data_IF_801995369549
#
_entry.id   IF_801995369549
#
_cell.length_a   1.000
_cell.length_b   1.000
_cell.length_c   1.000
_cell.angle_alpha   90.00
_cell.angle_beta   90.00
_cell.angle_gamma   90.00
#
_symmetry.space_group_name_H-M   'P 1'
#
loop_
_entity.id
_entity.type
_entity.pdbx_description
1 polymer ?
#
# COMPACT_ATOMS: atom_id res chain seq x y z
N UNK A 1 -3.05 -6.85 57.76
CA UNK A 1 -2.24 -7.14 59.21
C UNK A 1 -0.92 -7.18 59.50
N UNK A 2 -0.20 -7.37 58.31
CA UNK A 2 1.03 -6.90 58.39
C UNK A 2 1.82 -5.71 58.81
N UNK A 3 0.86 -4.58 58.23
CA UNK A 3 1.59 -3.24 58.28
C UNK A 3 0.99 -2.94 59.90
N UNK A 4 -0.15 -3.12 60.85
CA UNK A 4 -0.47 -3.07 61.73
C UNK A 4 0.55 -3.75 63.01
N UNK A 5 1.09 -4.93 62.07
CA UNK A 5 1.91 -5.27 63.22
C UNK A 5 3.52 -4.57 62.96
N UNK A 6 3.49 -4.20 61.69
CA UNK A 6 5.03 -3.18 61.56
C UNK A 6 4.70 -1.98 62.61
N UNK A 7 3.96 -1.08 62.09
CA UNK A 7 3.50 0.10 63.34
C UNK A 7 3.44 0.25 64.41
N UNK A 8 3.28 -1.24 65.14
CA UNK A 8 3.45 -1.73 66.68
C UNK A 8 4.42 -1.89 67.20
N UNK A 9 5.27 -2.68 66.48
CA UNK A 9 7.05 -2.53 66.59
C UNK A 9 7.77 -1.52 66.86
N UNK A 10 7.50 -0.78 65.60
CA UNK A 10 8.08 0.74 65.58
C UNK A 10 7.83 1.79 67.17
N UNK A 11 6.40 1.77 66.96
CA UNK A 11 5.93 2.59 68.33
C UNK A 11 6.77 2.01 69.56
N UNK A 12 6.60 0.75 70.02
CA UNK A 12 7.38 -0.26 70.86
C UNK A 12 8.89 0.11 71.20
N UNK A 13 9.55 0.02 70.16
CA UNK A 13 10.73 0.31 69.89
C UNK A 13 11.34 2.02 70.29
N UNK A 14 10.64 3.11 69.52
CA UNK A 14 10.83 4.04 69.95
C UNK A 14 10.47 4.94 71.43
N UNK A 15 9.52 4.27 71.76
CA UNK A 15 8.93 4.43 73.40
C UNK A 15 10.41 3.51 74.41
N UNK A 16 10.84 2.71 74.10
CA UNK A 16 12.03 1.69 74.52
C UNK A 16 13.28 2.39 74.59
N UNK A 17 13.82 3.42 73.64
CA UNK A 17 14.87 3.82 73.21
C UNK A 17 14.77 5.40 73.75
N UNK A 18 13.40 6.04 73.98
CA UNK A 18 13.20 7.03 75.16
C UNK A 18 12.88 6.91 76.53
N UNK A 19 12.57 5.40 77.14
CA UNK A 19 12.68 5.37 78.19
C UNK A 19 14.85 5.21 78.83
N UNK A 20 15.14 4.21 77.95
CA UNK A 20 16.67 4.11 78.14
C UNK A 20 17.27 5.44 78.18
N UNK A 21 16.93 6.52 77.28
CA UNK A 21 17.78 8.12 77.35
C UNK A 21 17.37 8.32 78.18
N UNK A 22 15.89 8.38 78.94
CA UNK A 22 15.71 8.88 80.48
C UNK A 22 16.07 8.32 81.19
N UNK A 23 16.46 7.32 81.35
CA UNK A 23 16.96 6.48 82.73
C UNK A 23 18.32 6.60 82.80
N UNK A 24 18.93 6.93 81.60
CA UNK A 24 20.53 7.26 81.35
C UNK A 24 20.95 8.45 82.51
N UNK A 25 19.86 9.78 81.88
CA UNK A 25 19.69 11.03 82.15
C UNK A 25 19.32 10.91 84.32
N UNK A 26 18.58 9.58 84.63
CA UNK A 26 18.41 9.38 85.91
C UNK A 26 19.89 9.33 86.69
N UNK A 27 20.13 8.09 86.07
CA UNK A 27 21.79 7.42 86.49
C UNK A 27 22.38 8.75 87.25
N UNK A 28 22.73 9.93 85.45
CA UNK A 28 23.50 10.58 85.79
C UNK A 28 23.40 11.74 87.21
N UNK A 29 22.25 11.79 86.99
CA UNK A 29 21.77 12.61 88.45
C UNK A 29 21.82 12.21 89.73
N UNK A 30 21.70 11.04 89.60
CA UNK A 30 21.61 10.31 90.97
C UNK A 30 23.15 9.86 91.30
N UNK A 31 24.10 9.47 90.33
CA UNK A 31 25.29 9.53 90.61
C UNK A 31 26.16 10.87 90.73
N UNK A 32 25.92 11.65 90.64
CA UNK A 32 25.91 13.25 90.83
C UNK A 32 25.40 13.64 92.46
N UNK A 33 24.08 13.07 92.40
CA UNK A 33 23.93 12.98 94.53
C UNK A 33 24.59 12.19 95.26
N UNK A 34 25.04 11.18 94.95
CA UNK A 34 25.45 10.18 95.61
C UNK A 34 27.54 10.08 95.64
N UNK A 35 27.75 10.69 95.09
CA UNK A 35 28.78 11.25 94.85
C UNK A 35 29.28 12.34 95.77
N UNK A 36 28.57 13.14 96.20
CA UNK A 36 28.56 14.63 97.07
C UNK A 36 28.16 14.19 98.09
N UNK A 37 27.53 12.80 98.62
CA UNK A 37 27.27 12.62 100.04
C UNK A 37 27.67 11.47 100.72
N UNK A 38 28.76 10.47 100.06
CA UNK A 38 29.37 9.95 100.98
C UNK A 38 30.13 8.11 100.20
N UNK A 39 30.01 7.87 98.95
CA UNK A 39 30.66 7.31 98.53
C UNK A 39 31.56 7.57 97.10
N UNK A 40 32.78 7.06 97.69
CA UNK A 40 33.55 7.02 95.90
C UNK A 40 33.18 5.85 94.95
N UNK A 41 33.09 5.10 95.35
CA UNK A 41 32.19 4.03 94.78
C UNK A 41 30.79 4.43 93.88
N UNK A 42 29.99 5.95 94.06
CA UNK A 42 29.46 5.81 93.64
C UNK A 42 29.32 5.92 92.03
N UNK A 43 30.42 7.05 91.79
CA UNK A 43 30.78 7.57 90.73
C UNK A 43 31.08 6.03 89.74
N UNK A 44 31.91 5.00 90.17
CA UNK A 44 32.21 4.05 89.29
C UNK A 44 30.67 2.89 88.83
N UNK A 45 29.86 3.07 90.05
CA UNK A 45 28.44 2.01 90.00
C UNK A 45 27.47 2.99 89.01
N UNK A 46 27.58 4.81 88.67
CA UNK A 46 26.84 4.88 87.98
C UNK A 46 27.37 5.04 86.74
N UNK A 47 28.68 5.03 86.52
CA UNK A 47 29.31 4.67 85.13
C UNK A 47 28.85 3.24 84.34
N UNK A 48 29.01 2.03 85.52
CA UNK A 48 28.95 0.79 85.05
C UNK A 48 27.11 1.34 84.42
N UNK A 49 26.25 1.21 84.97
CA UNK A 49 25.09 1.87 84.68
C UNK A 49 24.95 2.10 83.84
N UNK A 50 25.64 3.20 83.14
CA UNK A 50 25.51 4.25 81.97
C UNK A 50 26.07 3.35 80.70
N UNK A 51 26.91 2.52 81.21
CA UNK A 51 27.41 1.34 80.23
C UNK A 51 26.32 0.67 79.98
N UNK A 52 26.09 0.20 80.66
CA UNK A 52 24.68 -1.08 80.42
C UNK A 52 23.39 -0.85 79.83
N UNK A 53 23.02 0.57 80.32
CA UNK A 53 22.03 0.65 80.12
C UNK A 53 22.26 1.75 78.45
N UNK A 54 23.32 1.95 78.09
CA UNK A 54 24.16 3.16 76.87
C UNK A 54 24.08 1.84 75.61
N UNK A 55 24.68 0.79 76.21
CA UNK A 55 24.42 -0.74 75.34
C UNK A 55 23.56 -1.20 74.94
N UNK A 56 22.50 -0.96 75.96
CA UNK A 56 20.91 -1.57 75.89
C UNK A 56 20.77 -0.46 74.91
N UNK A 57 20.62 0.50 74.97
CA UNK A 57 19.78 1.52 73.86
C UNK A 57 20.74 0.90 72.53
N UNK A 58 22.11 1.43 72.49
CA UNK A 58 22.98 1.36 71.35
C UNK A 58 21.91 -0.16 70.64
N UNK A 59 22.37 -1.44 71.42
CA UNK A 59 21.70 -2.74 70.81
C UNK A 59 20.24 -2.26 70.07
N UNK A 60 18.93 -2.16 71.05
CA UNK A 60 18.08 -2.36 70.81
C UNK A 60 17.45 -1.13 69.56
N UNK A 61 18.68 -0.09 69.72
CA UNK A 61 18.32 1.20 68.18
C UNK A 61 19.30 0.34 67.23
N UNK A 62 20.50 -0.05 66.66
CA UNK A 62 20.90 -1.30 66.36
C UNK A 62 20.12 -1.88 65.30
N UNK A 63 19.48 -3.40 66.24
CA UNK A 63 18.50 -4.33 66.05
C UNK A 63 17.18 -4.13 65.41
N UNK A 64 16.95 -2.26 65.67
CA UNK A 64 15.38 -2.09 65.11
C UNK A 64 14.59 -2.72 65.98
N UNK A 65 14.92 -2.52 67.28
CA UNK A 65 13.58 -3.04 68.42
C UNK A 65 13.06 -5.07 68.20
N UNK A 66 14.46 -5.80 67.42
CA UNK A 66 14.19 -6.98 67.49
C UNK A 66 13.82 -7.76 68.86
N UNK A 67 13.22 -8.58 68.58
CA UNK A 67 12.10 -9.25 69.83
C UNK A 67 13.56 -9.91 71.11
N UNK A 68 14.76 -10.11 70.43
CA UNK A 68 15.77 -10.77 70.91
C UNK A 68 16.67 -9.23 71.65
N UNK A 69 16.74 -7.95 71.13
CA UNK A 69 17.61 -7.35 71.97
C UNK A 69 16.71 -6.45 73.10
N UNK A 70 15.02 -6.77 72.74
CA UNK A 70 14.09 -6.28 74.05
C UNK A 70 14.35 -7.20 75.46
N UNK A 71 14.00 -8.54 74.67
CA UNK A 71 14.61 -9.48 75.88
C UNK A 71 15.83 -9.35 76.58
N UNK A 72 17.15 -9.42 76.14
CA UNK A 72 18.09 -9.12 76.23
C UNK A 72 18.14 -7.87 77.47
N UNK A 73 17.89 -6.91 77.49
CA UNK A 73 17.92 -5.59 77.85
C UNK A 73 16.78 -5.62 78.78
N UNK A 74 15.50 -6.98 79.27
CA UNK A 74 14.80 -7.53 80.31
C UNK A 74 15.06 -8.36 80.66
N UNK A 75 16.58 -8.74 80.32
CA UNK A 75 17.20 -9.89 81.50
C UNK A 75 18.13 -8.98 82.58
N UNK A 76 18.73 -8.54 81.44
CA UNK A 76 19.63 -7.09 82.12
C UNK A 76 19.26 -6.33 82.89
N UNK A 77 18.00 -5.88 82.96
CA UNK A 77 17.25 -5.29 83.96
C UNK A 77 17.12 -6.20 84.80
N UNK A 78 16.28 -7.60 84.64
CA UNK A 78 16.02 -8.09 86.08
C UNK A 78 17.53 -8.60 86.73
N UNK A 79 18.38 -9.18 86.19
CA UNK A 79 19.78 -9.01 87.18
C UNK A 79 20.12 -8.04 87.85
N UNK A 80 20.02 -6.78 87.50
CA UNK A 80 20.16 -5.46 87.98
C UNK A 80 19.34 -5.23 89.31
N UNK A 81 18.31 -5.72 89.26
CA UNK A 81 16.98 -5.51 90.36
C UNK A 81 17.47 -6.75 91.34
N UNK A 82 18.14 -7.96 90.84
CA UNK A 82 18.70 -8.81 91.55
C UNK A 82 19.57 -8.43 92.52
N UNK A 83 21.10 -7.22 92.09
CA UNK A 83 22.31 -7.06 92.34
C UNK A 83 21.69 -6.50 93.36
N UNK A 84 20.90 -5.26 93.18
CA UNK A 84 20.23 -4.19 94.17
C UNK A 84 19.41 -4.89 95.84
N UNK A 85 18.74 -6.03 95.42
CA UNK A 85 18.23 -6.84 96.79
C UNK A 85 19.37 -7.25 97.54
N UNK A 86 20.35 -7.72 97.26
CA UNK A 86 21.38 -8.55 97.95
C UNK A 86 22.56 -7.49 98.32
N UNK A 87 22.71 -6.22 98.27
CA UNK A 87 23.29 -4.76 98.31
C UNK A 87 22.50 -3.96 99.25
N UNK A 88 21.42 -3.97 99.31
CA UNK A 88 20.49 -2.53 99.72
C UNK A 88 19.24 -3.31 100.83
N UNK A 89 20.04 -4.29 101.81
CA UNK A 89 18.70 -4.77 102.41
C UNK A 89 17.92 -5.82 102.42
N UNK A 90 17.89 -6.33 101.11
CA UNK A 90 16.63 -7.17 100.81
C UNK A 90 15.56 -6.69 100.05
N UNK A 91 14.47 -7.13 101.18
CA UNK A 91 13.32 -6.48 100.64
C UNK A 91 13.10 -5.14 101.91
N UNK A 92 13.92 -4.92 102.80
CA UNK A 92 13.34 -4.30 104.07
C UNK A 92 14.14 -2.81 103.45
N UNK A 93 13.28 -1.61 104.16
CA UNK A 93 13.66 -0.77 103.57
C UNK A 93 13.41 -0.23 101.76
N UNK A 94 13.70 0.81 101.19
CA UNK A 94 13.35 1.09 99.78
C UNK A 94 13.10 0.25 98.59
N UNK A 95 14.22 -1.00 98.96
CA UNK A 95 14.16 -1.99 97.43
C UNK A 95 13.14 -2.15 97.79
N UNK A 96 12.24 -2.30 98.24
CA UNK A 96 10.92 -2.87 98.11
C UNK A 96 10.01 -2.37 97.39
N UNK A 97 9.76 -0.72 97.63
CA UNK A 97 9.36 -0.09 96.58
C UNK A 97 9.86 0.14 95.09
N UNK A 98 11.15 -0.03 95.42
CA UNK A 98 12.11 -0.35 93.71
C UNK A 98 11.36 -1.75 93.03
N UNK A 99 11.00 -3.15 93.27
CA UNK A 99 10.86 -3.50 93.27
C UNK A 99 9.20 -3.25 92.41
N UNK A 100 8.12 -2.77 92.99
CA UNK A 100 7.45 -2.12 92.68
C UNK A 100 6.88 -1.59 91.90
N UNK A 101 7.82 -0.01 91.98
CA UNK A 101 7.70 0.71 90.81
C UNK A 101 8.57 0.22 89.69
N UNK A 102 9.24 -0.53 89.31
CA UNK A 102 9.79 -0.86 88.15
C UNK A 102 8.70 -1.45 87.34
N UNK A 103 7.59 -2.54 88.11
CA UNK A 103 7.03 -3.53 87.29
C UNK A 103 6.09 -2.32 86.27
N UNK A 104 5.69 -1.00 86.86
CA UNK A 104 4.69 -0.34 86.01
C UNK A 104 4.83 0.22 84.72
N UNK A 105 6.22 0.68 84.52
CA UNK A 105 6.46 1.23 83.69
C UNK A 105 6.81 0.74 82.20
N UNK A 106 7.59 -1.07 82.98
CA UNK A 106 7.84 -1.88 82.17
C UNK A 106 6.14 -2.60 81.34
N UNK A 107 5.15 -2.55 82.38
CA UNK A 107 3.90 -2.84 81.84
C UNK A 107 3.18 -2.34 80.72
N UNK A 108 3.80 -0.82 80.66
CA UNK A 108 3.36 0.21 79.64
C UNK A 108 3.82 0.20 78.51
N UNK A 109 5.39 -0.44 78.79
CA UNK A 109 6.26 0.06 77.47
C UNK A 109 5.96 -1.56 76.68
N UNK A 110 5.66 -2.48 77.50
CA UNK A 110 6.01 -4.03 76.61
C UNK A 110 4.32 -4.45 76.85
N UNK A 111 4.15 -5.01 75.10
CA UNK A 111 2.93 -5.56 75.09
C UNK A 111 2.77 -6.85 74.54
N UNK A 112 1.99 -7.61 74.63
CA UNK A 112 1.05 -8.90 73.84
C UNK A 112 2.13 -9.97 74.96
N UNK A 113 3.29 -10.76 73.77
CA UNK A 113 3.78 -12.01 74.20
C UNK A 113 4.65 -11.52 75.44
N UNK A 114 5.27 -10.41 75.65
CA UNK A 114 6.65 -10.14 75.59
C UNK A 114 6.64 -9.49 77.20
N UNK A 115 5.46 -8.84 77.55
CA UNK A 115 4.96 -8.78 78.66
C UNK A 115 4.45 -9.78 79.27
N UNK A 116 3.98 -11.20 79.05
CA UNK A 116 3.48 -11.71 79.21
C UNK A 116 4.84 -13.00 79.67
N UNK A 117 5.75 -12.98 79.01
CA UNK A 117 6.63 -13.82 79.53
C UNK A 117 7.76 -12.98 80.41
N UNK A 118 7.74 -11.16 80.21
CA UNK A 118 8.34 -10.78 81.50
C UNK A 118 7.68 -10.60 83.04
N UNK A 119 6.63 -10.37 83.28
CA UNK A 119 5.92 -10.99 84.28
C UNK A 119 6.17 -12.34 84.66
N UNK A 120 6.23 -13.09 84.02
CA UNK A 120 6.02 -14.60 84.78
C UNK A 120 7.41 -14.71 84.94
N UNK A 121 8.46 -14.30 84.55
CA UNK A 121 9.77 -14.23 85.25
C UNK A 121 10.09 -13.40 86.33
N UNK A 122 9.78 -12.50 86.25
CA UNK A 122 9.75 -11.30 87.12
C UNK A 122 8.67 -11.76 88.59
N UNK A 123 7.90 -12.36 88.58
CA UNK A 123 6.91 -13.08 89.42
C UNK A 123 7.70 -14.29 90.37
N UNK A 124 8.55 -14.84 89.40
CA UNK A 124 9.28 -15.85 90.04
C UNK A 124 10.35 -15.58 90.16
N UNK A 125 11.26 -14.50 89.96
CA UNK A 125 11.79 -13.86 90.47
C UNK A 125 11.92 -13.11 92.10
N UNK A 126 10.37 -12.79 92.43
CA UNK A 126 10.03 -12.21 93.47
C UNK A 126 10.38 -13.21 94.37
N UNK A 127 8.99 -14.60 94.03
CA UNK A 127 9.02 -15.63 94.79
C UNK A 127 10.66 -16.16 95.33
N UNK A 128 11.24 -16.30 94.49
CA UNK A 128 13.23 -16.68 94.57
C UNK A 128 13.86 -15.81 95.65
N UNK A 129 13.77 -14.34 95.02
CA UNK A 129 14.16 -13.32 96.37
C UNK A 129 13.19 -13.77 97.59
N UNK A 130 12.27 -13.73 97.53
CA UNK A 130 11.82 -14.10 98.97
C UNK A 130 11.97 -14.75 99.77
N UNK A 131 12.56 -16.02 99.43
CA UNK A 131 12.43 -17.44 99.62
C UNK A 131 14.06 -17.05 100.65
N UNK A 132 14.82 -16.60 99.48
CA UNK A 132 16.14 -16.26 99.69
C UNK A 132 16.57 -15.36 101.16
N UNK A 133 15.06 -14.47 101.17
CA UNK A 133 15.80 -13.72 102.46
C UNK A 133 14.90 -14.50 103.75
N UNK A 134 13.85 -15.37 103.65
CA UNK A 134 13.27 -16.46 104.55
C UNK A 134 14.57 -17.17 104.83
N UNK A 135 14.91 -17.58 104.32
CA UNK A 135 15.99 -19.42 104.51
C UNK A 135 17.50 -18.90 104.85
N UNK A 136 17.75 -17.66 103.61
CA UNK A 136 18.79 -17.47 103.92
C UNK A 136 19.67 -15.92 103.97
N UNK A 137 18.43 -15.42 105.10
CA UNK A 137 19.27 -13.68 105.61
C UNK A 137 20.08 -13.53 105.52
N UNK A 138 21.23 -14.21 106.38
CA UNK A 138 23.04 -14.14 106.32
C UNK A 138 23.36 -13.72 104.97
N UNK A 139 23.03 -13.97 103.32
CA UNK A 139 23.51 -13.79 102.65
C UNK A 139 23.19 -12.21 101.96
N UNK A 140 22.74 -11.49 102.53
CA UNK A 140 21.90 -10.01 102.51
C UNK A 140 22.79 -9.21 103.43
N UNK A 141 23.13 -8.19 103.36
CA UNK A 141 23.82 -7.22 103.08
C UNK A 141 22.87 -6.49 104.41
N UNK A 142 23.10 -5.96 105.55
CA UNK A 142 21.75 -5.71 106.71
C UNK A 142 21.99 -4.08 106.27
N UNK A 143 20.32 -3.42 106.29
CA UNK A 143 20.54 -2.01 105.78
C UNK A 143 20.94 -1.43 107.14
N UNK A 144 21.92 -0.82 107.04
CA UNK A 144 22.78 0.36 107.63
C UNK A 144 21.80 1.33 107.67
N UNK A 145 21.13 1.11 109.47
CA UNK A 145 19.70 2.54 109.80
C UNK A 145 20.71 3.91 110.29
N UNK A 146 21.86 3.88 109.70
CA UNK A 146 22.58 5.55 109.94
C UNK A 146 22.27 6.43 109.08
N UNK A 147 21.81 6.40 107.68
CA UNK A 147 21.66 7.42 107.07
C UNK A 147 20.25 7.48 107.13
N UNK A 148 20.10 9.05 107.18
CA UNK A 148 18.68 9.86 107.69
C UNK A 148 17.83 9.40 106.98
N UNK A 149 16.68 9.52 108.05
CA UNK A 149 15.57 9.22 107.37
C UNK A 149 14.84 10.45 106.42
N UNK A 150 15.61 11.21 106.04
CA UNK A 150 14.97 12.44 104.92
C UNK A 150 16.22 11.65 103.30
N UNK A 151 17.04 11.02 103.35
CA UNK A 151 17.53 10.77 102.66
C UNK A 151 16.72 9.88 101.25
N UNK A 152 15.59 8.43 102.21
CA UNK A 152 15.35 7.75 101.88
C UNK A 152 13.57 8.09 101.33
N UNK A 153 13.28 9.49 101.82
CA UNK A 153 12.07 10.19 101.67
C UNK A 153 12.19 10.83 100.19
N UNK A 154 13.68 11.15 100.30
CA UNK A 154 14.23 11.95 98.93
C UNK A 154 14.16 11.22 97.30
N UNK A 155 14.56 9.84 98.52
CA UNK A 155 14.88 8.81 97.59
C UNK A 155 13.25 8.46 96.86
N UNK A 156 12.71 8.29 97.49
CA UNK A 156 11.24 7.84 97.24
C UNK A 156 10.48 8.78 96.48
N UNK A 157 10.76 9.99 97.13
CA UNK A 157 9.84 11.21 95.91
C UNK A 157 10.56 10.73 94.81
N UNK A 158 12.33 11.18 94.64
CA UNK A 158 12.81 11.20 93.06
C UNK A 158 11.97 10.10 92.33
N UNK A 159 11.88 8.60 92.91
CA UNK A 159 11.20 7.00 91.56
C UNK A 159 9.96 8.11 91.14
N UNK A 160 9.21 8.41 92.56
CA UNK A 160 7.92 8.64 92.42
C UNK A 160 7.22 9.89 90.96
N UNK A 161 8.54 10.62 91.09
CA UNK A 161 8.89 11.78 89.93
C UNK A 161 9.43 11.26 88.41
N UNK A 162 10.08 10.34 88.98
CA UNK A 162 10.56 9.36 87.53
C UNK A 162 9.54 8.33 86.85
N UNK A 163 8.87 7.94 87.12
CA UNK A 163 7.66 6.89 87.09
C UNK A 163 6.41 8.05 86.41
N UNK A 164 6.29 8.90 87.05
CA UNK A 164 5.37 9.67 86.42
C UNK A 164 5.71 11.09 85.14
N UNK A 165 7.09 11.02 85.35
CA UNK A 165 8.13 11.22 83.95
C UNK A 165 8.16 10.71 82.46
N UNK A 166 7.99 8.91 82.63
CA UNK A 166 8.32 7.90 82.02
C UNK A 166 6.54 8.25 81.22
N UNK A 167 5.80 7.64 82.64
CA UNK A 167 4.18 7.96 82.01
C UNK A 167 3.81 9.28 80.95
N UNK A 168 3.85 10.39 81.15
CA UNK A 168 4.17 11.49 80.68
C UNK A 168 5.00 11.59 79.43
N UNK A 169 5.88 10.91 79.15
CA UNK A 169 6.67 10.84 77.64
C UNK A 169 6.01 9.70 76.80
N UNK A 170 5.43 8.41 77.65
CA UNK A 170 4.58 7.46 77.00
C UNK A 170 3.44 7.94 76.39
N UNK A 171 2.76 8.17 76.88
CA UNK A 171 1.14 9.29 76.65
C UNK A 171 1.45 10.26 75.79
N UNK A 172 2.46 11.03 75.48
CA UNK A 172 2.82 11.77 74.26
C UNK A 172 3.63 11.29 72.72
N UNK A 173 4.14 10.42 73.05
CA UNK A 173 4.37 9.69 72.14
C UNK A 173 3.13 8.28 71.50
N UNK A 174 2.63 8.42 72.03
CA UNK A 174 1.24 7.33 71.63
C UNK A 174 0.31 8.43 70.98
N UNK A 175 0.06 9.53 71.67
CA UNK A 175 -0.63 10.83 70.76
C UNK A 175 -0.26 11.19 70.07
N UNK A 176 1.01 11.43 69.60
CA UNK A 176 1.79 11.67 68.33
C UNK A 176 1.48 10.41 67.07
N UNK A 177 2.04 9.27 67.74
CA UNK A 177 1.43 7.89 66.40
C UNK A 177 0.47 7.73 66.37
N UNK A 178 -0.90 7.65 66.92
CA UNK A 178 -1.96 7.73 66.77
C UNK A 178 -2.34 8.79 65.64
N UNK A 179 -2.12 10.08 65.94
CA UNK A 179 -2.08 11.38 64.95
C UNK A 179 -1.62 10.48 64.01
N UNK A 180 -0.63 10.01 63.63
CA UNK A 180 0.20 10.24 62.33
C UNK A 180 -0.69 8.60 61.66
N UNK A 181 -1.01 8.00 62.25
CA UNK A 181 -1.60 6.62 61.38
C UNK A 181 -3.16 7.71 61.37
N UNK A 182 -3.85 8.55 61.55
CA UNK A 182 -4.90 8.84 61.32
C UNK A 182 -4.60 9.97 59.82
N UNK A 183 -3.69 10.51 60.28
CA UNK A 183 -3.44 11.22 58.97
C UNK A 183 -2.98 10.26 57.69
N UNK A 184 -2.41 9.05 58.02
CA UNK A 184 -2.17 8.17 56.91
C UNK A 184 -3.60 7.68 56.16
N UNK A 185 -4.43 7.38 56.99
CA UNK A 185 -5.56 6.64 57.14
C UNK A 185 -6.09 7.77 56.01
N UNK A 186 -6.50 8.97 56.47
CA UNK A 186 -7.45 9.83 55.61
C UNK A 186 -6.42 9.98 54.21
N UNK A 187 -5.54 9.90 54.03
CA UNK A 187 -4.79 10.63 52.78
C UNK A 187 -4.95 9.01 51.89
N UNK A 188 -5.10 8.06 52.58
CA UNK A 188 -5.48 6.78 51.85
C UNK A 188 -6.83 6.31 51.49
N UNK A 189 -7.39 7.21 52.11
CA UNK A 189 -9.03 7.69 51.67
C UNK A 189 -9.13 8.43 50.24
N UNK A 190 -8.81 9.57 50.39
CA UNK A 190 -8.14 10.44 49.76
C UNK A 190 -8.37 9.74 48.44
N UNK A 191 -7.00 9.35 48.42
CA UNK A 191 -5.56 8.10 47.59
C UNK A 191 -6.75 7.12 46.68
N UNK A 192 -7.59 6.68 47.66
CA UNK A 192 -8.73 5.65 46.97
C UNK A 192 -9.74 6.27 46.55
N UNK A 193 -10.25 7.42 46.25
CA UNK A 193 -11.21 8.12 45.80
C UNK A 193 -11.01 8.34 44.74
N UNK A 194 -9.49 8.96 44.84
CA UNK A 194 -8.94 9.06 43.22
C UNK A 194 -9.03 8.35 41.97
N UNK A 195 -8.22 7.08 42.53
CA UNK A 195 -8.22 6.01 42.04
C UNK A 195 -9.65 5.25 41.63
N UNK A 196 -10.56 5.82 42.58
CA UNK A 196 -12.36 5.58 41.95
C UNK A 196 -12.29 6.27 40.94
N UNK A 197 -12.29 7.41 41.25
CA UNK A 197 -12.75 8.38 40.06
C UNK A 197 -11.92 8.15 38.43
N UNK A 198 -10.38 7.25 38.35
CA UNK A 198 -9.85 7.45 37.77
C UNK A 198 -9.94 6.16 36.75
N UNK A 199 -10.86 5.30 37.58
CA UNK A 199 -11.50 4.00 37.08
C UNK A 199 -12.82 4.59 36.56
N UNK A 200 -13.46 5.20 36.63
CA UNK A 200 -14.69 5.50 36.01
C UNK A 200 -14.49 6.24 34.86
N UNK A 201 -13.60 6.84 34.66
CA UNK A 201 -12.60 7.70 33.25
C UNK A 201 -12.50 6.40 32.68
N UNK A 202 -11.34 5.45 33.03
CA UNK A 202 -11.33 4.56 32.30
C UNK A 202 -12.01 3.27 31.36
N UNK A 203 -13.54 2.99 32.24
CA UNK A 203 -14.58 2.58 31.97
C UNK A 203 -15.32 3.55 30.92
N UNK A 204 -15.23 4.50 30.95
CA UNK A 204 -16.07 5.57 30.16
C UNK A 204 -15.13 5.54 28.64
N UNK A 205 -13.80 5.11 28.66
CA UNK A 205 -12.96 5.28 27.72
C UNK A 205 -12.96 4.15 26.93
N UNK A 206 -12.99 3.25 27.82
CA UNK A 206 -13.32 1.99 27.21
C UNK A 206 -14.84 1.49 26.18
N UNK A 207 -15.58 2.14 26.88
CA UNK A 207 -16.90 2.03 26.38
C UNK A 207 -16.85 3.04 25.00
N UNK A 208 -16.17 3.68 24.88
CA UNK A 208 -16.22 4.29 23.75
C UNK A 208 -15.32 4.03 22.55
N UNK A 209 -14.03 3.11 23.08
CA UNK A 209 -13.31 2.20 22.25
C UNK A 209 -13.78 0.99 21.70
N UNK A 210 -14.70 0.96 22.10
CA UNK A 210 -15.46 -0.89 21.53
C UNK A 210 -16.78 -0.06 20.68
N UNK A 211 -17.46 1.19 20.92
CA UNK A 211 -18.10 1.57 19.99
C UNK A 211 -17.39 1.95 19.02
N UNK A 212 -16.05 2.23 18.83
CA UNK A 212 -15.19 3.01 17.65
C UNK A 212 -14.77 1.89 16.59
N UNK A 213 -14.66 0.30 17.65
CA UNK A 213 -13.94 -0.59 17.55
C UNK A 213 -15.27 -1.20 16.02
N UNK A 214 -16.45 -0.88 17.11
CA UNK A 214 -17.91 -1.63 16.08
C UNK A 214 -18.04 -0.94 14.36
N UNK A 215 -17.67 0.27 15.15
CA UNK A 215 -18.14 0.98 13.68
C UNK A 215 -16.81 1.05 12.47
N UNK A 216 -15.52 0.95 13.20
CA UNK A 216 -14.54 0.76 11.86
C UNK A 216 -14.69 -1.00 11.64
N UNK A 217 -15.66 -1.75 11.97
CA UNK A 217 -15.55 -3.56 11.65
C UNK A 217 -16.60 -3.01 10.26
N UNK A 218 -17.36 -2.08 10.55
CA UNK A 218 -18.55 -1.88 9.84
C UNK A 218 -18.15 -1.00 8.89
N UNK A 219 -17.55 -0.30 8.57
CA UNK A 219 -16.36 0.68 7.70
C UNK A 219 -15.62 -0.85 6.91
N UNK A 220 -15.09 -1.54 7.53
CA UNK A 220 -13.85 -2.92 6.75
C UNK A 220 -15.13 -3.18 6.03
N UNK A 221 -16.18 -4.09 6.41
CA UNK A 221 -17.02 -5.17 5.71
C UNK A 221 -17.82 -3.87 4.68
N UNK A 222 -17.99 -2.96 4.39
CA UNK A 222 -18.88 -2.05 3.62
C UNK A 222 -17.20 -1.94 2.17
N UNK A 223 -16.29 -1.57 2.93
CA UNK A 223 -15.15 -1.79 1.88
C UNK A 223 -14.61 -2.95 1.18
N UNK A 224 -15.26 -3.58 2.15
CA UNK A 224 -14.60 -5.47 1.36
C UNK A 224 -15.35 -5.51 0.27
N UNK A 225 -17.19 -5.20 0.37
CA UNK A 225 -18.00 -5.28 -0.65
C UNK A 225 -17.74 -4.10 -1.76
N UNK A 226 -17.56 -3.23 -1.05
CA UNK A 226 -16.71 -2.30 -2.33
C UNK A 226 -15.81 -2.78 -3.90
N UNK A 227 -14.72 -2.99 -2.65
CA UNK A 227 -13.67 -3.87 -3.61
C UNK A 227 -13.98 -5.15 -4.48
N UNK A 228 -14.94 -6.03 -3.95
CA UNK A 228 -15.38 -7.03 -4.55
C UNK A 228 -16.15 -6.85 -6.03
N UNK A 229 -16.87 -5.80 -5.92
CA UNK A 229 -17.92 -5.18 -6.73
C UNK A 229 -16.94 -4.79 -7.48
N UNK A 230 -15.84 -3.52 -7.40
CA UNK A 230 -14.59 -3.43 -8.13
C UNK A 230 -13.74 -4.24 -9.04
N UNK A 231 -13.54 -5.38 -8.42
CA UNK A 231 -12.74 -6.43 -9.23
C UNK A 231 -13.74 -7.16 -10.17
N UNK A 232 -15.17 -7.10 -10.13
CA UNK A 232 -15.88 -7.41 -10.50
C UNK A 232 -15.99 -7.04 -12.54
N UNK A 233 -16.36 -5.36 -11.95
CA UNK A 233 -16.23 -4.27 -12.64
C UNK A 233 -15.61 -4.62 -13.73
N UNK A 234 -14.13 -4.57 -13.07
CA UNK A 234 -12.44 -4.28 -13.56
C UNK A 234 -12.67 -5.91 -14.57
N UNK A 235 -13.25 -6.91 -14.21
CA UNK A 235 -13.07 -8.08 -14.88
C UNK A 235 -14.15 -8.30 -16.56
N UNK A 236 -15.31 -7.55 -16.22
CA UNK A 236 -16.00 -7.02 -17.47
C UNK A 236 -15.48 -6.34 -18.09
N UNK A 237 -14.54 -5.00 -17.74
CA UNK A 237 -13.68 -4.26 -18.52
C UNK A 237 -12.53 -5.03 -19.10
N UNK A 238 -12.24 -5.54 -18.79
CA UNK A 238 -10.89 -6.74 -19.65
C UNK A 238 -11.57 -7.57 -20.71
N UNK A 239 -12.67 -8.39 -20.04
CA UNK A 239 -13.76 -8.80 -20.91
C UNK A 239 -13.77 -7.50 -22.32
N UNK A 240 -14.66 -7.05 -22.27
CA UNK A 240 -14.76 -5.53 -23.48
C UNK A 240 -13.64 -5.13 -23.98
N UNK A 241 -12.84 -4.89 -23.56
CA UNK A 241 -10.84 -4.90 -23.97
C UNK A 241 -10.67 -5.54 -24.88
N UNK A 242 -11.03 -7.13 -24.56
CA UNK A 242 -10.46 -8.25 -25.43
C UNK A 242 -11.65 -8.41 -26.66
N UNK A 243 -13.11 -7.95 -26.94
CA UNK A 243 -13.92 -8.23 -27.74
C UNK A 243 -13.83 -6.95 -28.56
N UNK A 244 -13.11 -5.84 -28.16
CA UNK A 244 -12.92 -4.40 -29.02
C UNK A 244 -11.71 -4.56 -29.75
N UNK A 245 -10.51 -5.23 -28.98
CA UNK A 245 -9.08 -5.93 -29.88
C UNK A 245 -9.45 -6.56 -30.95
N UNK A 246 -10.32 -7.55 -30.89
CA UNK A 246 -10.77 -8.71 -31.75
C UNK A 246 -11.19 -7.91 -33.01
N UNK A 247 -12.25 -7.22 -32.93
CA UNK A 247 -13.26 -6.69 -33.50
C UNK A 247 -12.27 -5.69 -34.54
N UNK A 248 -10.96 -5.02 -33.91
CA UNK A 248 -10.20 -3.85 -34.56
C UNK A 248 -9.28 -4.62 -35.64
N UNK A 249 -8.78 -5.56 -35.24
CA UNK A 249 -8.44 -6.86 -35.89
C UNK A 249 -8.87 -7.14 -37.07
N UNK A 250 -10.72 -7.50 -36.80
CA UNK A 250 -11.18 -7.73 -38.47
C UNK A 250 -11.24 -7.20 -38.72
N UNK A 251 -11.96 -5.51 -38.74
CA UNK A 251 -11.51 -4.34 -39.42
C UNK A 251 -10.52 -4.14 -39.78
N UNK A 252 -9.19 -4.12 -39.32
CA UNK A 252 -8.29 -4.06 -39.94
C UNK A 252 -7.69 -4.96 -41.42
N UNK A 253 -8.35 -6.27 -41.45
CA UNK A 253 -8.30 -7.27 -42.44
C UNK A 253 -8.99 -6.63 -43.26
N UNK A 254 -10.39 -6.35 -43.18
CA UNK A 254 -11.05 -6.00 -43.84
C UNK A 254 -10.96 -5.20 -45.24
N UNK A 255 -10.58 -3.73 -43.87
CA UNK A 255 -10.26 -2.08 -44.77
C UNK A 255 -8.40 -3.30 -45.53
N UNK A 256 -7.56 -4.00 -45.47
CA UNK A 256 -6.48 -4.32 -46.13
C UNK A 256 -7.02 -5.15 -47.71
N UNK A 257 -8.22 -5.54 -47.22
CA UNK A 257 -9.14 -6.83 -49.05
C UNK A 257 -9.39 -5.60 -49.82
N UNK A 258 -10.46 -4.27 -48.81
CA UNK A 258 -11.48 -3.58 -49.75
C UNK A 258 -10.14 -2.73 -50.53
N UNK A 259 -9.42 -2.20 -49.90
CA UNK A 259 -8.06 -1.26 -50.80
C UNK A 259 -7.45 -2.30 -52.08
N UNK A 260 -7.03 -3.94 -51.51
CA UNK A 260 -6.89 -4.72 -52.44
C UNK A 260 -7.51 -4.96 -53.59
N UNK A 261 -9.09 -4.81 -53.33
CA UNK A 261 -9.95 -5.52 -54.46
C UNK A 261 -10.27 -3.59 -55.05
N UNK A 262 -9.76 -2.17 -54.40
CA UNK A 262 -10.11 -1.27 -55.39
C UNK A 262 -8.65 -1.21 -55.99
N UNK A 263 -7.78 -1.72 -55.76
CA UNK A 263 -6.49 -1.80 -56.89
C UNK A 263 -6.84 -2.82 -57.79
N UNK A 264 -7.28 -3.32 -58.05
CA UNK A 264 -7.87 -4.27 -58.82
C UNK A 264 -8.47 -3.68 -60.19
N UNK A 265 -9.83 -3.07 -59.42
CA UNK A 265 -10.64 -2.66 -60.03
C UNK A 265 -9.94 -1.43 -60.32
N UNK A 266 -8.91 -0.59 -60.02
CA UNK A 266 -8.28 0.29 -60.73
C UNK A 266 -7.58 -0.29 -62.23
N UNK A 267 -7.23 -1.56 -61.94
CA UNK A 267 -6.07 -1.93 -63.04
C UNK A 267 -7.24 -2.28 -64.10
N UNK A 268 -8.53 -3.05 -63.63
CA UNK A 268 -9.61 -3.10 -65.02
C UNK A 268 -9.68 -2.23 -65.28
N UNK A 269 -10.15 -1.17 -64.58
CA UNK A 269 -10.12 0.32 -65.72
C UNK A 269 -9.55 0.84 -66.59
N UNK A 270 -8.20 0.54 -65.91
CA UNK A 270 -6.73 1.32 -67.04
C UNK A 270 -6.67 0.28 -68.17
N UNK A 271 -7.07 -1.18 -68.13
CA UNK A 271 -7.16 -2.01 -69.21
C UNK A 271 -8.34 -1.58 -69.99
N UNK A 272 -9.43 -1.27 -69.62
CA UNK A 272 -10.98 -1.03 -70.29
C UNK A 272 -10.45 0.10 -70.93
N UNK A 273 -9.87 1.52 -70.14
CA UNK A 273 -9.49 2.62 -71.00
C UNK A 273 -9.20 2.22 -72.42
N UNK A 274 -8.04 1.45 -72.22
CA UNK A 274 -6.66 1.30 -73.01
C UNK A 274 -7.59 0.18 -74.64
N UNK A 275 -8.36 -0.88 -74.01
CA UNK A 275 -8.95 -1.24 -74.97
C UNK A 275 -10.14 -0.75 -75.57
N UNK A 276 -10.62 0.32 -75.06
CA UNK A 276 -11.27 1.06 -75.52
C UNK A 276 -10.65 2.27 -76.64
N UNK A 277 -9.63 2.58 -76.23
CA UNK A 277 -8.94 3.46 -76.85
C UNK A 277 -8.45 2.61 -78.42
N UNK A 278 -8.27 1.48 -78.10
CA UNK A 278 -7.89 0.92 -79.17
C UNK A 278 -9.06 0.38 -80.35
N UNK A 279 -9.84 -0.03 -80.12
CA UNK A 279 -11.40 -0.14 -80.41
C UNK A 279 -11.77 1.44 -81.10
N UNK A 280 -11.41 2.68 -80.17
CA UNK A 280 -11.92 3.82 -81.02
C UNK A 280 -10.34 3.51 -82.17
N UNK A 281 -9.45 3.96 -82.02
CA UNK A 281 -8.85 3.79 -83.29
C UNK A 281 -9.12 2.88 -84.43
N UNK A 282 -9.10 1.41 -84.03
CA UNK A 282 -9.20 0.60 -84.84
C UNK A 282 -10.38 1.21 -85.98
N UNK A 283 -11.90 1.71 -85.08
CA UNK A 283 -12.89 1.80 -85.64
C UNK A 283 -13.06 3.57 -86.87
N UNK A 284 -11.61 4.10 -86.25
CA UNK A 284 -11.51 5.87 -87.35
C UNK A 284 -10.75 4.76 -88.29
N UNK A 285 -9.81 3.51 -88.28
CA UNK A 285 -9.26 2.66 -89.66
C UNK A 285 -9.94 2.36 -90.22
N UNK A 286 -11.20 1.64 -89.64
CA UNK A 286 -12.08 0.87 -90.17
C UNK A 286 -12.60 1.93 -91.24
N UNK A 287 -13.12 3.08 -91.00
CA UNK A 287 -14.04 4.43 -91.27
C UNK A 287 -13.50 4.99 -92.49
N UNK A 288 -12.00 4.92 -92.23
CA UNK A 288 -11.20 5.26 -93.37
C UNK A 288 -11.25 4.82 -94.49
N UNK A 289 -10.45 3.15 -94.25
CA UNK A 289 -10.93 2.24 -95.09
C UNK A 289 -12.12 1.85 -96.18
N UNK A 290 -13.15 1.92 -95.57
CA UNK A 290 -14.65 2.41 -96.30
C UNK A 290 -14.88 3.07 -97.04
N UNK A 291 -14.38 4.52 -96.48
CA UNK A 291 -14.16 5.75 -97.36
C UNK A 291 -13.08 5.59 -98.69
N UNK A 292 -12.15 5.03 -98.43
CA UNK A 292 -11.35 4.71 -99.96
C UNK A 292 -12.13 3.52 -100.92
N UNK A 293 -12.09 2.41 -100.12
CA UNK A 293 -13.18 1.39 -101.21
C UNK A 293 -14.28 1.98 -101.78
N UNK A 294 -15.22 2.75 -101.33
CA UNK A 294 -16.28 3.91 -101.44
C UNK A 294 -15.83 4.76 -102.98
N UNK A 295 -14.78 5.43 -102.46
CA UNK A 295 -14.23 6.27 -103.59
C UNK A 295 -13.46 5.62 -104.79
N UNK A 296 -12.94 4.32 -104.57
CA UNK A 296 -11.99 3.06 -105.46
C UNK A 296 -13.68 2.33 -105.83
N UNK A 297 -14.65 1.88 -105.33
CA UNK A 297 -15.87 1.77 -106.19
C UNK A 297 -16.38 2.45 -107.00
N UNK A 298 -16.59 4.09 -106.75
CA UNK A 298 -17.01 5.00 -107.59
C UNK A 298 -16.10 5.39 -108.84
N UNK A 299 -14.90 5.90 -108.74
CA UNK A 299 -13.85 5.16 -109.28
C UNK A 299 -14.21 4.18 -110.33
N UNK A 300 -14.45 3.05 -110.13
CA UNK A 300 -14.33 1.96 -110.93
C UNK A 300 -16.04 1.72 -111.82
N UNK A 301 -16.96 2.16 -111.38
CA UNK A 301 -18.15 2.42 -111.85
C UNK A 301 -18.11 3.59 -112.90
N UNK A 302 -17.47 4.36 -112.77
CA UNK A 302 -17.09 5.79 -113.79
C UNK A 302 -16.39 5.28 -114.55
N UNK A 303 -15.25 4.71 -114.57
CA UNK A 303 -14.85 3.91 -115.60
C UNK A 303 -14.90 3.22 -116.26
N UNK A 304 -16.02 2.25 -115.84
CA UNK A 304 -16.76 1.15 -116.68
C UNK A 304 -18.06 2.10 -117.08
N UNK A 305 -18.66 2.97 -116.91
CA UNK A 305 -19.70 4.05 -117.73
C UNK A 305 -18.99 4.68 -119.25
N UNK A 306 -17.70 4.90 -118.63
CA UNK A 306 -16.76 5.48 -119.67
C UNK A 306 -16.74 4.55 -120.73
N UNK A 307 -15.75 2.98 -120.21
CA UNK A 307 -15.57 2.18 -121.42
C UNK A 307 -17.15 1.38 -122.20
N UNK A 308 -17.99 1.71 -121.05
CA UNK A 308 -19.22 1.18 -122.06
C UNK A 308 -19.82 2.33 -122.85
N UNK A 309 -19.60 3.65 -122.71
CA UNK A 309 -19.90 4.69 -123.59
C UNK A 309 -18.98 4.35 -124.85
N UNK A 310 -18.03 4.36 -124.98
CA UNK A 310 -17.07 4.07 -125.85
C UNK A 310 -17.41 2.38 -126.59
N UNK A 311 -17.60 1.38 -126.01
CA UNK A 311 -18.16 0.01 -126.67
C UNK A 311 -19.28 0.97 -127.44
N UNK A 312 -20.66 1.50 -127.30
CA UNK A 312 -21.15 1.91 -127.97
C UNK A 312 -20.69 2.29 -129.05
N UNK A 313 -19.85 3.69 -128.88
CA UNK A 313 -19.61 4.43 -130.20
C UNK A 313 -18.60 3.89 -131.05
N UNK A 314 -17.95 2.67 -130.54
CA UNK A 314 -17.38 1.70 -131.54
C UNK A 314 -18.49 1.54 -132.42
N UNK A 315 -19.82 0.26 -131.67
CA UNK A 315 -20.49 -0.39 -132.53
C UNK A 315 -21.17 0.77 -133.55
N UNK A 316 -21.83 1.81 -133.01
CA UNK A 316 -22.16 2.55 -133.96
C UNK A 316 -21.44 3.38 -135.07
N UNK A 317 -20.02 3.70 -135.05
CA UNK A 317 -18.76 3.56 -136.36
C UNK A 317 -18.52 2.16 -137.16
N UNK A 318 -18.83 1.08 -136.67
CA UNK A 318 -18.10 -0.24 -137.52
C UNK A 318 -19.68 -0.10 -138.04
N UNK A 319 -20.99 0.21 -137.01
CA UNK A 319 -22.39 -0.42 -138.24
C UNK A 319 -22.67 0.74 -139.15
N UNK A 320 -22.17 1.95 -138.97
CA UNK A 320 -22.56 3.03 -140.06
C UNK A 320 -21.53 3.07 -141.21
N UNK A 321 -20.21 3.72 -140.41
CA UNK A 321 -19.09 3.98 -141.23
C UNK A 321 -17.99 3.35 -142.08
N UNK A 322 -18.07 1.80 -141.83
CA UNK A 322 -17.51 0.68 -142.34
C UNK A 322 -18.21 0.39 -143.12
N UNK A 323 -19.59 -0.04 -142.64
CA UNK A 323 -20.39 -1.45 -143.02
C UNK A 323 -21.03 -0.66 -144.24
N UNK A 324 -20.95 0.67 -144.72
CA UNK A 324 -21.54 1.47 -145.99
C UNK A 324 -20.55 1.18 -146.71
N UNK A 325 -19.84 1.86 -147.11
CA UNK A 325 -18.81 1.85 -148.06
C UNK A 325 -18.19 0.37 -148.52
N UNK A 326 -18.22 -0.64 -147.34
CA UNK A 326 -18.28 -1.89 -147.35
C UNK A 326 -19.12 -2.69 -148.27
N UNK A 327 -20.39 -2.30 -148.10
CA UNK A 327 -21.79 -2.72 -148.76
C UNK A 327 -21.90 -2.15 -150.85
N UNK A 328 -21.26 -0.79 -150.24
CA UNK A 328 -21.36 -0.32 -151.94
C UNK A 328 -19.61 -1.23 -152.44
N UNK A 329 -18.90 -1.68 -151.80
CA UNK A 329 -17.97 -2.39 -152.77
C UNK A 329 -18.53 -3.74 -152.99
N UNK A 330 -18.95 -4.09 -152.08
CA UNK A 330 -19.77 -5.94 -152.67
C UNK A 330 -20.88 -5.31 -153.70
N UNK A 331 -21.75 -3.94 -153.85
CA UNK A 331 -22.59 -3.64 -154.60
C UNK A 331 -22.37 -4.01 -155.95
N UNK A 332 -20.76 -2.87 -155.71
CA UNK A 332 -20.30 -2.45 -157.50
C UNK A 332 -19.41 -4.26 -157.68
N UNK A 333 -18.79 -4.45 -156.78
CA UNK A 333 -18.60 -6.20 -157.45
C UNK A 333 -19.63 -7.21 -157.94
N UNK A 334 -20.52 -6.62 -157.35
CA UNK A 334 -21.71 -7.99 -157.74
C UNK A 334 -22.14 -7.40 -159.21
N UNK A 335 -22.29 -6.06 -159.43
CA UNK A 335 -22.89 -5.47 -160.67
C UNK A 335 -21.87 -5.78 -162.01
N UNK A 336 -20.56 -5.36 -161.34
CA UNK A 336 -19.11 -5.87 -162.07
C UNK A 336 -19.46 -7.11 -163.02
N UNK A 337 -19.72 -8.00 -161.85
CA UNK A 337 -19.72 -9.25 -162.57
C UNK A 337 -20.86 -10.30 -163.48
N UNK A 338 -22.01 -9.35 -163.57
CA UNK A 338 -23.26 -9.60 -163.94
C UNK A 338 -23.65 -9.09 -165.11
N UNK A 339 -22.98 -8.15 -165.93
CA UNK A 339 -22.82 -7.14 -166.76
C UNK A 339 -21.35 -7.40 -167.65
N UNK A 340 -21.35 -8.38 -168.82
CA UNK A 340 -20.18 -8.58 -169.59
C UNK A 340 -20.63 -8.51 -171.04
N UNK A 341 -20.72 -7.34 -171.00
CA UNK A 341 -20.79 -6.41 -172.77
C UNK A 341 -20.08 -4.92 -173.22
N UNK A 342 -18.91 -5.56 -173.58
CA UNK A 342 -18.20 -3.68 -174.12
C UNK A 342 -18.82 -2.59 -174.39
N UNK A 343 -17.92 -1.76 -173.62
CA UNK A 343 -17.79 0.24 -174.11
C UNK A 343 -18.60 0.83 -172.80
N UNK A 344 -17.27 1.46 -172.61
CA UNK A 344 -17.95 2.76 -171.54
C UNK A 344 -18.56 2.67 -170.15
N UNK A 345 -19.04 1.87 -169.65
CA UNK A 345 -19.32 1.81 -168.07
C UNK A 345 -18.32 0.61 -167.37
N UNK A 346 -17.75 0.38 -167.76
CA UNK A 346 -16.76 -0.56 -166.84
C UNK A 346 -15.70 0.06 -166.43
N UNK A 347 -15.01 1.21 -167.22
CA UNK A 347 -14.19 2.02 -166.31
C UNK A 347 -14.56 2.89 -164.95
N UNK A 348 -16.32 3.29 -165.26
CA UNK A 348 -16.89 4.16 -164.01
C UNK A 348 -16.99 3.25 -163.13
N UNK A 349 -17.26 1.68 -162.80
CA UNK A 349 -17.61 0.92 -162.17
C UNK A 349 -16.09 0.81 -161.15
N UNK A 350 -15.28 0.65 -161.96
CA UNK A 350 -14.05 0.77 -161.50
C UNK A 350 -13.13 2.01 -160.84
N UNK A 351 -13.73 3.22 -161.08
CA UNK A 351 -13.53 4.43 -160.56
C UNK A 351 -14.26 4.58 -159.26
N UNK A 352 -15.56 4.05 -159.05
CA UNK A 352 -16.53 4.03 -158.04
C UNK A 352 -16.31 3.02 -157.11
N UNK A 353 -15.37 1.83 -157.39
CA UNK A 353 -14.98 0.67 -156.47
C UNK A 353 -13.85 1.31 -155.91
N UNK A 354 -12.89 2.05 -156.61
CA UNK A 354 -12.08 2.78 -155.98
C UNK A 354 -11.97 3.58 -154.74
N UNK A 355 -12.76 4.68 -155.42
CA UNK A 355 -13.37 5.75 -154.32
C UNK A 355 -13.74 5.06 -152.83
N UNK A 356 -14.86 4.10 -153.27
CA UNK A 356 -15.74 3.29 -152.19
C UNK A 356 -14.62 2.10 -151.38
N UNK A 357 -13.40 1.88 -152.03
CA UNK A 357 -12.53 0.83 -151.34
C UNK A 357 -11.50 1.88 -150.32
N UNK A 358 -10.83 3.05 -150.94
CA UNK A 358 -10.64 4.23 -150.77
C UNK A 358 -10.58 4.99 -149.40
N UNK A 359 -12.23 4.97 -149.31
CA UNK A 359 -13.01 5.31 -148.43
C UNK A 359 -13.18 4.50 -147.04
N UNK A 360 -13.14 2.94 -147.56
CA UNK A 360 -13.51 2.08 -146.56
C UNK A 360 -11.73 1.94 -145.73
N UNK A 361 -10.86 2.05 -146.62
CA UNK A 361 -9.61 2.70 -146.07
C UNK A 361 -8.79 3.46 -145.51
N UNK A 362 -9.05 4.39 -145.88
CA UNK A 362 -9.74 5.58 -144.70
C UNK A 362 -10.02 5.65 -143.62
N UNK A 363 -11.67 4.99 -143.57
CA UNK A 363 -12.15 4.66 -142.19
C UNK A 363 -11.61 3.88 -141.13
N UNK A 364 -10.63 3.08 -141.74
CA UNK A 364 -10.21 1.94 -141.15
C UNK A 364 -8.87 2.59 -140.52
N UNK A 365 -8.12 3.03 -141.23
CA UNK A 365 -6.85 3.78 -140.63
C UNK A 365 -7.09 5.05 -139.74
N UNK A 366 -8.50 5.79 -139.73
CA UNK A 366 -9.20 6.83 -138.73
C UNK A 366 -9.87 5.64 -137.37
N UNK A 367 -9.72 4.89 -137.42
CA UNK A 367 -10.26 3.86 -136.43
C UNK A 367 -9.00 2.67 -135.82
N UNK A 368 -7.89 2.81 -136.84
CA UNK A 368 -6.35 2.20 -136.13
C UNK A 368 -6.01 3.28 -135.40
N UNK A 369 -6.29 4.40 -135.69
CA UNK A 369 -5.37 5.96 -135.13
C UNK A 369 -6.11 5.79 -133.34
N UNK A 370 -7.75 6.16 -133.98
CA UNK A 370 -8.23 5.86 -132.40
C UNK A 370 -8.54 5.19 -131.62
N UNK A 371 -7.52 3.51 -131.76
CA UNK A 371 -7.34 2.23 -131.28
C UNK A 371 -6.08 2.03 -130.43
N UNK A 372 -5.18 2.67 -131.40
CA UNK A 372 -3.58 2.95 -130.90
C UNK A 372 -2.99 4.36 -130.05
N UNK A 373 -3.55 5.04 -130.31
CA UNK A 373 -3.68 6.38 -129.09
C UNK A 373 -4.33 6.13 -127.87
N UNK A 374 -4.76 5.03 -127.54
CA UNK A 374 -5.20 4.98 -126.34
C UNK A 374 -5.02 3.60 -125.49
N UNK A 375 -4.60 2.65 -126.35
CA UNK A 375 -3.86 1.46 -125.40
C UNK A 375 -2.68 1.67 -124.64
N UNK A 376 -2.22 2.97 -124.57
CA UNK A 376 -0.86 3.10 -123.65
C UNK A 376 -1.25 4.19 -122.30
N UNK A 377 -2.69 4.26 -121.81
CA UNK A 377 -3.05 4.62 -120.86
C UNK A 377 -3.32 3.90 -120.29
N UNK A 378 -4.12 2.29 -119.93
CA UNK A 378 -4.82 1.41 -119.52
C UNK A 378 -3.65 0.24 -118.19
N UNK A 379 -2.11 0.17 -118.50
CA UNK A 379 -1.91 -0.92 -117.78
C UNK A 379 -0.89 -0.28 -116.28
N UNK A 380 -1.76 0.52 -115.44
CA UNK A 380 -0.71 0.49 -114.50
C UNK A 380 -1.76 -0.38 -113.17
N UNK A 381 -1.44 -1.66 -113.34
CA UNK A 381 -2.02 -2.41 -111.85
C UNK A 381 -0.58 -2.05 -110.84
N UNK A 382 -1.01 -1.53 -110.16
CA UNK A 382 -0.12 -1.41 -108.54
C UNK A 382 -0.38 -2.82 -107.92
N UNK A 383 0.95 -3.57 -107.83
CA UNK A 383 0.82 -4.61 -106.80
C UNK A 383 0.33 -3.74 -105.26
N UNK A 384 -0.56 -5.19 -104.92
CA UNK A 384 -0.41 -4.73 -103.21
C UNK A 384 0.33 -5.90 -102.77
N UNK A 385 1.38 -5.47 -102.19
CA UNK A 385 2.70 -6.39 -101.49
C UNK A 385 1.92 -6.53 -100.34
N UNK A 386 2.01 -7.57 -99.62
CA UNK A 386 1.69 -8.30 -98.58
C UNK A 386 3.24 -7.65 -97.28
N UNK A 387 2.77 -6.57 -96.77
CA UNK A 387 4.00 -6.47 -95.57
C UNK A 387 3.01 -6.66 -94.04
N UNK A 388 3.51 -8.15 -93.74
CA UNK A 388 3.58 -8.23 -91.90
C UNK A 388 4.55 -7.33 -91.47
N UNK A 389 4.02 -6.42 -90.39
CA UNK A 389 5.45 -6.82 -89.14
C UNK A 389 4.45 -6.17 -88.22
N UNK A 390 4.90 -6.94 -87.37
CA UNK A 390 5.03 -6.55 -85.60
C UNK A 390 4.15 -5.64 -84.52
N UNK A 391 3.61 -5.58 -83.99
CA UNK A 391 3.04 -5.64 -82.49
C UNK A 391 1.83 -6.30 -81.92
#
# INVERSE_FOLDING_TARGET
MALVYCTKNILENNILLRFLRSTMVIVCLFGVYDFFYQDDSALLKALLWLLAFGGCYGFVKYTNGSRLSIRVTLILFMLSAVSEFFFRGGFTGITALDFCAFVVPLNMILSGSERRTFLFFYLLQMVVLSSIQVFHSEWIVNYEADDPPFVDIAEMLARICSMLYVGYLYKTEYERERDRALLTSVRLEESNAEISLQNDVIVSTNNQLEMTMFKLKEEQAQVLEANKTLEQANTEILAYGRYTTAYNNQLKVLVTELKNERQQVLEVNEKLEEANAEISAQSETIASYNAQLEAMVEQRAKDILQLNKKLIDYSFVNSHKIRGPLARVLGLIYLMRRNPANGTDHDEYLDKLEISANELDCMVKELTIVLSVETNDQIGFVRITDDKKDL
#
